data_IF_190499533226
#
_entry.id   IF_190499533226
#
_cell.length_a   1.000
_cell.length_b   1.000
_cell.length_c   1.000
_cell.angle_alpha   90.00
_cell.angle_beta   90.00
_cell.angle_gamma   90.00
#
_symmetry.space_group_name_H-M   'P 1'
#
loop_
_entity.id
_entity.type
_entity.pdbx_description
1 polymer ?
#
# COMPACT_ATOMS: atom_id res chain seq x y z
N UNK A 1 -2.69 24.83 -25.47
CA UNK A 1 -1.22 24.75 -24.91
C UNK A 1 0.13 25.38 -24.60
N UNK A 2 0.36 25.08 -23.83
CA UNK A 2 1.40 25.91 -22.73
C UNK A 2 2.71 25.79 -23.60
N UNK A 3 3.19 25.68 -25.01
CA UNK A 3 4.16 25.53 -25.65
C UNK A 3 4.32 25.11 -26.98
N UNK A 4 3.18 25.85 -27.29
CA UNK A 4 2.40 25.69 -29.06
C UNK A 4 2.64 23.94 -29.30
N UNK A 5 2.39 23.21 -28.45
CA UNK A 5 1.66 21.65 -28.84
C UNK A 5 0.82 21.43 -29.59
N UNK A 6 -0.03 20.98 -30.02
CA UNK A 6 -0.97 21.04 -30.95
C UNK A 6 -1.06 19.57 -30.80
N UNK A 7 -2.73 18.71 -30.42
CA UNK A 7 -2.79 17.77 -29.82
C UNK A 7 -4.11 17.16 -31.22
N UNK A 8 -3.80 16.56 -31.73
CA UNK A 8 -5.16 16.00 -33.11
C UNK A 8 -6.06 15.12 -31.92
N UNK A 9 -6.74 15.73 -31.60
CA UNK A 9 -7.56 14.92 -30.62
C UNK A 9 -8.60 13.78 -31.35
N UNK A 10 -8.32 12.95 -32.81
CA UNK A 10 -8.76 12.47 -33.24
C UNK A 10 -8.34 11.86 -34.27
N UNK A 11 -6.72 11.07 -33.76
CA UNK A 11 -6.24 9.93 -34.91
C UNK A 11 -5.69 9.00 -33.97
N UNK A 12 -5.84 7.46 -34.37
CA UNK A 12 -5.37 6.63 -33.84
C UNK A 12 -3.56 6.82 -33.39
N UNK A 13 -3.20 8.11 -33.71
CA UNK A 13 -1.61 7.71 -33.65
C UNK A 13 -1.21 8.51 -32.64
N UNK A 14 -1.71 8.65 -32.15
CA UNK A 14 -1.25 9.80 -30.45
C UNK A 14 -0.31 10.97 -30.79
N UNK A 15 0.01 10.92 -31.75
CA UNK A 15 1.28 12.18 -32.50
C UNK A 15 0.87 13.46 -32.07
N UNK A 16 1.86 14.30 -31.39
CA UNK A 16 1.38 15.63 -31.66
C UNK A 16 1.99 16.71 -33.04
N UNK A 17 1.75 17.81 -32.92
CA UNK A 17 2.27 18.90 -34.33
C UNK A 17 4.09 18.66 -34.06
N UNK A 18 4.63 17.95 -33.31
CA UNK A 18 6.05 17.82 -32.26
C UNK A 18 6.15 16.36 -33.28
N UNK A 19 7.47 15.96 -34.26
CA UNK A 19 7.69 15.11 -34.32
C UNK A 19 8.48 14.11 -33.21
N UNK A 20 8.02 12.92 -33.08
CA UNK A 20 8.45 12.16 -32.20
C UNK A 20 8.48 12.20 -30.70
N UNK A 21 7.19 13.35 -30.72
CA UNK A 21 6.57 13.68 -29.13
C UNK A 21 5.30 13.09 -29.47
N UNK A 22 4.58 12.27 -28.37
CA UNK A 22 3.20 11.18 -28.71
C UNK A 22 2.32 12.24 -27.27
N UNK A 23 0.90 11.49 -27.20
CA UNK A 23 0.43 12.40 -26.16
C UNK A 23 -0.57 11.35 -25.90
N UNK A 24 -0.97 11.03 -24.99
CA UNK A 24 -2.05 9.58 -24.63
C UNK A 24 -2.79 10.01 -23.71
N UNK A 25 -4.26 9.36 -22.84
CA UNK A 25 -4.98 9.51 -21.54
C UNK A 25 -5.72 10.41 -21.86
N UNK A 26 -5.67 11.58 -20.98
CA UNK A 26 -6.71 13.07 -20.20
C UNK A 26 -6.33 14.05 -21.18
N UNK A 27 -4.69 13.94 -21.22
CA UNK A 27 -4.17 14.70 -22.49
C UNK A 27 -4.17 14.96 -23.80
N UNK A 28 -4.72 13.60 -24.22
CA UNK A 28 -5.00 13.33 -25.73
C UNK A 28 -6.90 13.15 -25.85
N UNK A 29 -7.36 12.49 -24.91
CA UNK A 29 -9.05 12.51 -25.32
C UNK A 29 -9.73 13.34 -24.19
N UNK A 30 -9.05 14.17 -23.79
CA UNK A 30 -9.79 15.23 -22.68
C UNK A 30 -10.03 13.77 -20.64
N UNK A 31 -10.47 14.43 -19.91
CA UNK A 31 -10.83 13.89 -19.00
C UNK A 31 -11.95 12.69 -18.97
N UNK A 32 -11.30 11.49 -18.42
CA UNK A 32 -12.01 10.35 -18.49
C UNK A 32 -11.38 9.14 -17.47
N UNK A 33 -11.99 8.29 -17.42
CA UNK A 33 -11.68 7.19 -16.20
C UNK A 33 -10.19 6.43 -16.34
N UNK A 34 -9.49 6.37 -15.14
CA UNK A 34 -8.14 5.63 -14.90
C UNK A 34 -8.16 4.18 -15.72
N UNK A 35 -9.61 3.50 -16.13
CA UNK A 35 -9.20 2.32 -17.56
C UNK A 35 -9.17 2.88 -18.30
N UNK A 36 -9.82 3.85 -19.29
CA UNK A 36 -9.50 4.72 -20.38
C UNK A 36 -8.09 4.97 -20.64
N UNK A 37 -7.25 6.20 -19.65
CA UNK A 37 -6.09 5.88 -19.75
C UNK A 37 -5.13 5.09 -19.82
N UNK A 38 -5.67 3.83 -19.56
CA UNK A 38 -4.67 2.52 -19.23
C UNK A 38 -4.83 2.13 -20.44
N UNK A 39 -6.02 2.09 -21.51
CA UNK A 39 -6.32 1.32 -22.35
C UNK A 39 -5.44 2.90 -23.56
N UNK A 40 -5.48 3.69 -23.46
CA UNK A 40 -5.16 4.73 -24.57
C UNK A 40 -3.11 4.21 -24.34
N UNK A 41 -2.94 4.55 -23.63
CA UNK A 41 -1.51 4.08 -22.73
C UNK A 41 -1.26 2.49 -23.70
N UNK A 42 -1.74 1.58 -23.61
CA UNK A 42 -1.47 0.31 -23.90
C UNK A 42 -1.57 0.53 -25.38
N UNK A 43 -2.72 1.14 -26.04
CA UNK A 43 -2.51 1.33 -27.38
C UNK A 43 -1.43 1.91 -28.07
N UNK A 44 -1.23 2.88 -27.19
CA UNK A 44 -0.13 3.69 -27.86
C UNK A 44 1.76 2.59 -27.69
N UNK A 45 1.26 2.26 -27.00
CA UNK A 45 2.59 1.22 -27.04
C UNK A 45 2.38 0.17 -28.11
N UNK A 46 1.32 -0.02 -28.79
CA UNK A 46 1.13 -1.22 -29.95
C UNK A 46 1.61 -0.59 -30.74
N UNK A 47 0.96 0.82 -31.17
CA UNK A 47 1.75 1.78 -32.33
C UNK A 47 3.26 1.82 -32.31
N UNK A 48 3.82 2.09 -31.40
CA UNK A 48 5.51 2.57 -31.13
C UNK A 48 6.07 1.22 -31.71
N UNK A 49 5.64 0.01 -30.66
CA UNK A 49 6.39 -1.25 -31.32
C UNK A 49 5.69 -2.31 -32.66
N UNK A 50 4.99 -1.37 -33.15
CA UNK A 50 4.42 -2.14 -34.28
C UNK A 50 3.70 -3.82 -34.30
N UNK A 51 3.27 -3.95 -33.29
CA UNK A 51 2.61 -5.46 -32.97
C UNK A 51 1.97 -5.16 -32.17
N UNK A 52 0.78 -5.99 -31.83
CA UNK A 52 -0.60 -5.59 -30.76
C UNK A 52 0.25 -6.75 -29.59
N UNK A 53 -0.05 -5.93 -27.77
CA UNK A 53 0.62 -6.77 -27.00
C UNK A 53 -0.48 -7.85 -26.56
N UNK A 54 -0.15 -8.96 -26.55
CA UNK A 54 -0.44 -10.02 -26.29
C UNK A 54 -0.31 -10.31 -24.64
N UNK A 55 -1.84 -9.95 -24.10
CA UNK A 55 -1.77 -10.62 -22.64
C UNK A 55 -1.84 -12.19 -22.24
N UNK A 56 -0.54 -12.13 -21.57
CA UNK A 56 -0.28 -13.24 -20.87
C UNK A 56 -1.66 -13.25 -19.87
N UNK A 57 -2.70 -13.43 -19.79
CA UNK A 57 -3.82 -13.57 -18.84
C UNK A 57 -3.71 -15.32 -18.62
N UNK A 58 -3.13 -15.51 -17.40
CA UNK A 58 -2.81 -16.29 -16.56
C UNK A 58 -4.27 -17.73 -17.06
N UNK A 59 -4.01 -18.75 -17.41
CA UNK A 59 -5.13 -19.03 -17.27
C UNK A 59 -5.88 -19.43 -16.18
N UNK A 60 -7.47 -19.13 -16.17
CA UNK A 60 -8.22 -19.20 -14.85
C UNK A 60 -7.97 -20.46 -13.76
N UNK A 61 -6.75 -19.93 -12.99
CA UNK A 61 -7.36 -21.01 -11.91
C UNK A 61 -8.30 -20.76 -11.36
N UNK A 62 -8.45 -21.98 -11.10
CA UNK A 62 -9.67 -22.59 -10.77
C UNK A 62 -10.17 -22.07 -9.16
N UNK A 63 -9.95 -21.21 -8.67
CA UNK A 63 -10.11 -19.88 -7.81
C UNK A 63 -11.80 -20.07 -7.55
N UNK A 64 -11.73 -20.83 -6.51
CA UNK A 64 -13.24 -21.17 -5.59
C UNK A 64 -13.87 -19.95 -5.30
N UNK A 65 -15.43 -19.45 -5.13
CA UNK A 65 -15.80 -18.63 -4.83
C UNK A 65 -15.45 -18.62 -3.01
N UNK A 66 -15.42 -19.96 -2.52
CA UNK A 66 -14.87 -19.79 -1.20
C UNK A 66 -13.33 -19.35 -1.14
N UNK A 67 -12.30 -19.40 -2.04
CA UNK A 67 -10.82 -18.68 -2.07
C UNK A 67 -10.88 -17.56 -2.19
N UNK A 68 -11.52 -16.97 -2.97
CA UNK A 68 -11.83 -15.61 -3.29
C UNK A 68 -12.27 -14.71 -2.22
N UNK A 69 -13.71 -15.52 -1.15
CA UNK A 69 -13.80 -14.97 0.12
C UNK A 69 -13.05 -15.22 0.90
N UNK A 70 -11.92 -16.30 1.13
CA UNK A 70 -11.22 -16.75 2.45
C UNK A 70 -10.15 -15.18 2.07
N UNK A 71 -9.43 -15.54 0.57
CA UNK A 71 -8.73 -14.29 0.74
C UNK A 71 -8.86 -12.66 1.05
N UNK A 72 -10.29 -12.26 0.93
CA UNK A 72 -10.63 -11.35 1.17
C UNK A 72 -10.91 -10.96 2.91
N UNK A 73 -11.08 -12.30 3.32
CA UNK A 73 -11.38 -12.27 4.97
C UNK A 73 -12.90 -11.91 5.01
N UNK A 74 -13.93 -11.89 4.20
CA UNK A 74 -15.41 -11.84 3.77
C UNK A 74 -15.98 -12.87 4.98
N UNK A 75 -15.50 -14.21 5.23
CA UNK A 75 -16.30 -14.92 6.30
C UNK A 75 -15.90 -15.29 7.55
N UNK A 76 -14.76 -14.60 7.66
CA UNK A 76 -14.08 -14.62 8.73
C UNK A 76 -14.49 -14.13 10.05
N UNK A 77 -14.93 -13.72 10.86
CA UNK A 77 -14.80 -14.31 12.02
C UNK A 77 -14.30 -13.19 12.66
N UNK A 78 -15.20 -11.81 12.57
CA UNK A 78 -15.84 -10.80 13.36
C UNK A 78 -15.54 -11.63 14.86
N UNK A 79 -16.29 -12.42 15.26
CA UNK A 79 -16.68 -13.06 16.21
C UNK A 79 -15.18 -13.36 17.14
N UNK A 80 -14.19 -13.19 17.03
CA UNK A 80 -12.87 -13.06 17.70
C UNK A 80 -11.79 -11.90 17.83
N UNK A 81 -12.66 -10.97 17.44
CA UNK A 81 -12.00 -9.51 18.23
C UNK A 81 -12.59 -8.48 19.02
N UNK A 82 -12.00 -7.94 19.94
CA UNK A 82 -12.66 -8.00 21.33
C UNK A 82 -12.81 -6.19 21.03
N UNK A 83 -12.07 -5.59 20.25
CA UNK A 83 -11.73 -4.12 20.03
C UNK A 83 -11.67 -3.82 18.30
N UNK A 84 -11.80 -2.87 17.88
CA UNK A 84 -11.16 -2.21 16.65
C UNK A 84 -9.47 -2.13 16.12
N UNK A 85 -8.88 -1.67 17.45
CA UNK A 85 -7.59 -1.72 17.36
C UNK A 85 -6.61 -2.99 17.64
N UNK A 86 -7.63 -3.86 18.45
CA UNK A 86 -6.74 -5.62 18.29
C UNK A 86 -7.15 -5.67 17.16
N UNK A 87 -8.45 -5.88 16.38
CA UNK A 87 -8.71 -6.39 15.28
C UNK A 87 -7.49 -5.92 14.25
N UNK A 88 -7.43 -4.55 13.81
CA UNK A 88 -6.42 -4.13 12.94
C UNK A 88 -5.02 -4.66 13.14
N UNK A 89 -4.60 -4.44 14.52
CA UNK A 89 -3.15 -5.49 14.96
C UNK A 89 -3.14 -7.20 13.96
N UNK A 90 -4.58 -7.67 14.62
CA UNK A 90 -4.80 -9.13 14.15
C UNK A 90 -5.17 -9.27 12.66
N UNK A 91 -5.34 -7.88 11.87
CA UNK A 91 -6.07 -8.45 10.62
C UNK A 91 -5.80 -8.69 9.40
N UNK A 92 -4.52 -8.82 9.04
CA UNK A 92 -3.27 -9.77 8.31
C UNK A 92 -3.90 -11.10 8.29
N UNK A 93 -4.30 -11.36 8.98
CA UNK A 93 -4.54 -13.11 8.64
C UNK A 93 -5.95 -13.59 8.15
N UNK A 94 -6.73 -12.29 8.03
CA UNK A 94 -8.49 -12.39 7.83
C UNK A 94 -8.62 -11.44 6.57
N UNK A 95 -7.75 -10.44 6.16
CA UNK A 95 -8.01 -9.25 5.40
C UNK A 95 -7.20 -8.49 4.69
N UNK A 96 -6.86 -8.16 3.46
CA UNK A 96 -6.25 -6.96 3.06
C UNK A 96 -6.90 -5.62 2.27
N UNK A 97 -7.94 -5.35 2.50
CA UNK A 97 -8.79 -4.34 1.96
C UNK A 97 -8.32 -3.38 1.91
N UNK A 98 -7.25 -2.66 3.54
CA UNK A 98 -7.19 -1.57 3.40
C UNK A 98 -5.68 -1.48 2.24
N UNK A 99 -5.02 -2.65 2.05
CA UNK A 99 -4.02 -2.38 1.31
C UNK A 99 -4.62 -2.31 -0.14
N UNK A 100 -5.58 -2.69 -0.72
CA UNK A 100 -6.14 -3.01 -2.14
C UNK A 100 -6.39 -1.90 -2.37
N UNK A 101 -7.62 -0.85 -1.35
CA UNK A 101 -8.13 0.36 -1.42
C UNK A 101 -7.29 1.41 -1.45
N UNK A 102 -5.75 1.14 -0.73
CA UNK A 102 -5.30 2.11 -0.68
C UNK A 102 -4.60 2.84 -1.88
N UNK A 103 -4.86 4.02 -2.64
CA UNK A 103 -4.13 4.28 -4.15
C UNK A 103 -2.89 4.97 -3.58
N UNK A 104 -2.46 5.53 -2.35
CA UNK A 104 -0.88 6.07 -2.22
C UNK A 104 -0.55 4.80 -1.55
N UNK A 105 -0.73 3.52 -1.69
CA UNK A 105 -0.19 2.55 -1.30
C UNK A 105 0.27 2.31 0.33
N UNK A 106 0.20 3.41 1.01
CA UNK A 106 0.30 3.65 2.47
C UNK A 106 0.45 2.33 3.39
N UNK A 107 -0.69 1.47 3.22
CA UNK A 107 -1.25 0.60 3.98
C UNK A 107 0.23 -0.73 3.42
N UNK A 108 1.02 -1.75 4.09
CA UNK A 108 1.69 -2.40 3.53
C UNK A 108 1.59 -3.94 4.07
N UNK A 109 1.85 -4.70 3.12
CA UNK A 109 1.38 -6.30 3.93
C UNK A 109 3.16 -6.61 4.15
N UNK A 110 3.77 -6.89 5.34
CA UNK A 110 4.75 -7.13 5.82
C UNK A 110 5.02 -9.05 5.84
N UNK A 111 5.25 -9.59 4.72
CA UNK A 111 5.46 -11.13 5.21
C UNK A 111 6.66 -11.64 6.26
N UNK A 112 5.90 -12.33 7.20
CA UNK A 112 6.84 -12.69 8.46
C UNK A 112 7.40 -14.16 7.64
N UNK A 113 8.62 -14.57 8.52
CA UNK A 113 9.49 -15.64 8.52
C UNK A 113 8.66 -17.22 9.04
N UNK A 114 7.64 -17.12 9.58
CA UNK A 114 6.79 -18.53 10.22
C UNK A 114 5.35 -18.52 8.84
N UNK A 115 5.90 -17.64 7.81
CA UNK A 115 4.83 -17.74 6.48
C UNK A 115 3.18 -17.16 6.82
N UNK A 116 3.19 -16.27 8.25
CA UNK A 116 2.39 -15.20 8.56
C UNK A 116 2.24 -13.82 8.09
N UNK A 117 1.47 -12.93 7.67
CA UNK A 117 2.00 -11.56 7.54
C UNK A 117 1.07 -10.40 8.58
N UNK A 118 1.88 -9.75 8.40
CA UNK A 118 0.91 -8.11 9.27
C UNK A 118 0.96 -7.13 8.03
N UNK A 119 -0.32 -6.56 8.59
CA UNK A 119 -0.27 -5.03 7.57
C UNK A 119 0.36 -3.97 8.47
N UNK A 120 1.01 -3.14 7.63
CA UNK A 120 1.82 -1.83 8.59
C UNK A 120 1.29 -0.80 7.34
N UNK A 121 1.19 0.60 8.27
CA UNK A 121 0.83 1.64 7.74
C UNK A 121 2.30 2.34 7.91
N UNK A 122 2.42 3.34 6.56
CA UNK A 122 3.68 4.06 6.49
C UNK A 122 3.04 5.68 6.32
N UNK A 123 3.15 6.03 7.37
CA UNK A 123 2.54 7.49 7.69
C UNK A 123 3.19 8.78 6.32
N UNK A 124 4.19 8.35 6.11
CA UNK A 124 4.67 9.46 4.69
C UNK A 124 4.17 9.32 3.38
N UNK A 125 3.83 8.03 3.76
CA UNK A 125 3.32 7.91 1.65
C UNK A 125 1.39 8.14 2.23
N UNK A 126 0.86 7.91 3.27
CA UNK A 126 -0.67 8.63 3.24
C UNK A 126 -1.06 9.84 3.39
N UNK A 127 -2.13 9.95 3.15
CA UNK A 127 -2.74 11.53 2.39
C UNK A 127 -4.28 11.53 3.65
N UNK A 128 -4.41 10.55 4.23
CA UNK A 128 -6.07 10.56 4.88
C UNK A 128 -6.88 10.42 4.21
N UNK A 129 -6.78 9.83 3.17
CA UNK A 129 -7.78 9.86 2.32
C UNK A 129 -9.54 9.36 1.91
N UNK A 130 -9.37 8.67 3.50
CA UNK A 130 -10.06 7.76 4.35
C UNK A 130 -10.74 6.18 3.34
N UNK A 131 -10.45 6.08 2.46
CA UNK A 131 -10.73 4.74 1.56
C UNK A 131 -10.30 3.66 2.41
N UNK A 132 -9.27 3.56 2.96
CA UNK A 132 -9.11 2.20 3.59
C UNK A 132 -10.71 2.24 4.74
N UNK A 133 -10.77 3.28 5.39
CA UNK A 133 -11.84 3.40 6.17
C UNK A 133 -12.66 3.08 5.63
N UNK A 134 -13.42 3.24 4.19
CA UNK A 134 -14.07 3.46 3.79
C UNK A 134 -14.47 1.78 3.40
N UNK A 135 -13.87 1.01 2.81
CA UNK A 135 -13.73 -0.32 2.57
C UNK A 135 -13.40 -1.26 3.50
N UNK A 136 -13.09 -0.95 4.91
CA UNK A 136 -13.15 -1.83 6.07
C UNK A 136 -13.97 -2.42 6.39
N UNK A 137 -14.05 -3.84 6.50
CA UNK A 137 -15.37 -4.65 6.62
C UNK A 137 -15.55 -4.68 8.45
N UNK A 138 -14.87 -4.18 8.75
CA UNK A 138 -14.72 -3.99 10.35
C UNK A 138 -15.34 -2.73 10.60
N UNK A 139 -15.20 -1.83 9.92
CA UNK A 139 -15.44 -0.43 10.95
C UNK A 139 -14.32 0.23 11.45
N UNK A 140 -13.24 -0.65 10.91
CA UNK A 140 -11.71 0.35 11.35
C UNK A 140 -11.50 1.12 10.76
N UNK A 141 -10.05 2.15 11.39
CA UNK A 141 -9.70 3.33 10.54
C UNK A 141 -8.47 2.64 10.94
N UNK A 142 -7.94 1.88 9.45
CA UNK A 142 -6.63 1.33 9.41
C UNK A 142 -5.84 2.51 9.48
N UNK A 143 -5.77 3.86 8.99
CA UNK A 143 -4.59 4.59 8.61
C UNK A 143 -4.00 4.79 9.95
N UNK A 144 -5.09 4.73 11.48
CA UNK A 144 -4.66 5.05 12.83
C UNK A 144 -4.63 3.74 13.61
N UNK A 145 -5.68 3.22 13.40
CA UNK A 145 -5.19 1.75 14.07
C UNK A 145 -4.44 0.68 13.54
N UNK A 146 -3.92 1.02 12.52
CA UNK A 146 -2.56 -0.06 11.95
C UNK A 146 -0.95 0.17 12.90
N UNK A 147 -0.16 -0.73 13.11
CA UNK A 147 1.23 -0.43 13.44
C UNK A 147 1.55 0.90 12.65
N UNK A 148 1.86 1.70 13.19
CA UNK A 148 2.63 2.82 12.08
C UNK A 148 4.25 2.78 11.83
N UNK A 149 4.71 3.14 10.24
CA UNK A 149 6.40 3.33 10.53
C UNK A 149 6.31 4.44 10.31
N UNK A 150 6.71 5.51 11.38
CA UNK A 150 6.99 6.93 11.07
C UNK A 150 8.11 7.31 10.42
N UNK A 151 8.39 8.36 9.89
CA UNK A 151 9.52 8.72 9.11
C UNK A 151 10.55 9.97 9.66
N UNK A 152 9.44 10.75 10.91
CA UNK A 152 10.01 11.38 11.73
C UNK A 152 9.81 11.74 12.82
N UNK A 153 10.55 12.25 14.06
CA UNK A 153 10.22 12.12 15.36
C UNK A 153 8.89 12.98 15.95
N UNK A 154 8.79 14.11 14.44
CA UNK A 154 7.93 15.18 15.01
C UNK A 154 6.37 14.75 14.69
N UNK A 155 6.23 13.46 13.11
CA UNK A 155 5.42 13.04 13.16
C UNK A 155 4.98 11.74 14.03
N UNK A 156 5.52 11.37 14.43
CA UNK A 156 5.08 10.07 15.81
C UNK A 156 4.61 11.05 16.91
N UNK A 157 5.54 12.34 17.02
CA UNK A 157 4.96 12.96 18.12
C UNK A 157 3.21 13.89 18.39
N UNK A 158 3.02 14.16 16.79
CA UNK A 158 1.65 14.36 16.53
C UNK A 158 0.55 13.07 16.74
N UNK A 159 1.26 12.34 16.12
CA UNK A 159 0.17 10.69 16.10
C UNK A 159 -0.23 10.14 17.68
N UNK A 160 -1.69 9.56 17.89
CA UNK A 160 -1.66 8.76 18.77
C UNK A 160 -1.16 7.06 18.61
N UNK A 161 -0.90 6.60 16.75
CA UNK A 161 -0.58 5.74 16.42
C UNK A 161 0.24 4.83 17.27
N UNK A 162 -0.11 3.33 17.39
CA UNK A 162 1.35 2.88 18.50
C UNK A 162 1.96 2.49 16.57
N UNK A 163 3.71 2.83 16.68
CA UNK A 163 4.32 2.42 15.76
C UNK A 163 5.59 2.77 15.90
N UNK A 164 7.01 2.64 15.15
CA UNK A 164 8.01 2.40 15.14
C UNK A 164 8.28 4.01 14.34
N UNK A 165 9.45 4.48 14.99
CA UNK A 165 10.61 4.83 13.90
C UNK A 165 12.17 4.68 13.62
N UNK A 166 12.15 4.11 12.65
CA UNK A 166 13.96 3.70 12.46
C UNK A 166 14.93 4.98 12.58
N UNK A 167 15.61 4.84 13.37
CA UNK A 167 16.43 5.69 13.68
C UNK A 167 18.06 5.22 13.39
N UNK A 168 19.09 6.01 13.34
CA UNK A 168 20.70 5.75 13.14
C UNK A 168 21.20 4.55 13.75
N UNK A 169 22.10 3.62 13.64
CA UNK A 169 22.73 2.80 15.10
C UNK A 169 21.93 1.81 15.01
N UNK A 170 21.17 1.05 14.52
CA UNK A 170 20.42 0.12 15.17
C UNK A 170 19.10 0.55 15.72
N UNK A 171 19.25 2.00 16.09
CA UNK A 171 18.51 2.87 17.18
C UNK A 171 16.82 2.53 16.80
N UNK A 172 15.52 2.34 17.31
CA UNK A 172 14.80 2.26 17.26
C UNK A 172 13.87 3.63 18.25
N UNK A 173 12.51 4.24 17.74
CA UNK A 173 11.63 4.80 18.84
C UNK A 173 10.38 3.57 18.70
N UNK A 174 10.05 3.30 19.41
CA UNK A 174 8.86 2.77 19.54
C UNK A 174 7.30 3.40 20.65
N UNK A 175 6.14 3.41 19.60
CA UNK A 175 5.02 4.08 20.89
C UNK A 175 4.44 2.90 20.70
N UNK A 176 4.02 2.09 21.72
CA UNK A 176 3.30 1.10 22.51
C UNK A 176 2.50 1.42 23.53
N UNK A 177 1.95 0.34 24.43
CA UNK A 177 1.24 0.46 25.55
C UNK A 177 1.43 1.13 26.61
N UNK A 178 3.06 0.65 27.04
CA UNK A 178 3.38 1.69 27.92
C UNK A 178 4.06 3.03 27.26
N UNK A 179 3.70 3.66 26.41
CA UNK A 179 4.02 4.77 25.69
C UNK A 179 5.49 4.95 24.98
N UNK A 180 5.85 6.29 24.54
CA UNK A 180 7.37 5.85 23.82
C UNK A 180 8.58 5.68 24.73
N UNK A 181 9.07 4.98 23.83
CA UNK A 181 10.44 4.01 24.69
C UNK A 181 11.37 4.21 23.07
N UNK A 182 12.35 4.19 23.47
CA UNK A 182 13.94 4.08 22.52
C UNK A 182 14.67 2.45 23.11
N UNK A 183 14.67 1.68 21.69
CA UNK A 183 15.20 0.64 21.86
C UNK A 183 16.68 0.26 21.02
N UNK A 184 17.55 -0.18 21.86
CA UNK A 184 18.66 -0.81 20.43
C UNK A 184 18.34 -2.27 20.16
N UNK A 185 18.54 -2.30 18.46
CA UNK A 185 17.45 -3.64 18.29
C UNK A 185 19.11 -4.51 18.48
N UNK A 186 20.06 -4.16 18.42
CA UNK A 186 21.19 -5.26 18.31
C UNK A 186 21.55 -5.46 19.74
N UNK A 187 20.77 -5.01 20.45
CA UNK A 187 21.10 -5.47 21.98
C UNK A 187 19.62 -6.78 22.17
N UNK A 188 20.78 -7.91 23.32
CA UNK A 188 19.58 -9.27 23.37
C UNK A 188 18.38 -8.87 24.80
N UNK A 189 18.59 -7.41 25.37
CA UNK A 189 17.67 -7.89 26.51
C UNK A 189 16.72 -6.34 26.13
N UNK A 190 16.05 -6.87 24.82
CA UNK A 190 14.85 -5.96 24.68
C UNK A 190 13.32 -6.54 25.67
N UNK A 191 12.97 -5.70 26.39
CA UNK A 191 11.77 -6.16 27.04
C UNK A 191 10.31 -5.26 25.97
N UNK A 192 10.69 -6.52 24.78
CA UNK A 192 9.82 -6.27 23.70
C UNK A 192 8.84 -7.69 23.58
N UNK A 193 7.42 -7.17 23.65
CA UNK A 193 6.73 -8.87 22.81
C UNK A 193 7.26 -9.29 21.60
N UNK A 194 7.18 -10.43 21.95
CA UNK A 194 7.98 -11.25 20.82
C UNK A 194 7.76 -11.01 19.69
N UNK A 195 6.76 -10.83 19.24
CA UNK A 195 5.79 -11.00 17.81
C UNK A 195 5.81 -9.27 17.22
N UNK A 196 6.29 -8.30 18.46
CA UNK A 196 6.51 -7.13 17.90
C UNK A 196 7.90 -6.78 17.05
N UNK A 197 8.64 -7.07 18.06
CA UNK A 197 10.03 -7.42 18.04
C UNK A 197 10.19 -8.10 16.34
N UNK A 198 9.99 -9.43 16.05
CA UNK A 198 9.77 -9.85 15.04
C UNK A 198 9.44 -9.22 13.76
N UNK A 199 8.32 -7.97 13.90
CA UNK A 199 7.89 -7.53 12.94
C UNK A 199 8.96 -6.56 12.71
N UNK A 200 9.40 -5.54 13.95
CA UNK A 200 10.14 -4.49 13.77
C UNK A 200 11.04 -4.71 12.60
N UNK A 201 12.32 -6.24 13.47
CA UNK A 201 13.71 -7.01 12.62
C UNK A 201 13.03 -7.40 11.06
N UNK A 202 11.96 -7.78 10.76
CA UNK A 202 11.67 -7.88 9.37
C UNK A 202 11.53 -6.79 8.58
N UNK A 203 10.90 -5.99 9.50
CA UNK A 203 10.54 -4.35 8.23
C UNK A 203 12.08 -4.33 8.08
N UNK A 204 13.18 -3.80 9.42
CA UNK A 204 14.40 -3.84 9.52
C UNK A 204 15.23 -4.33 8.19
N UNK A 205 15.11 -5.56 7.82
CA UNK A 205 15.94 -6.40 7.32
C UNK A 205 15.29 -6.70 6.07
N UNK A 206 14.13 -6.76 5.79
CA UNK A 206 13.66 -6.75 4.14
C UNK A 206 12.78 -6.20 3.54
N UNK A 207 12.58 -4.69 4.58
CA UNK A 207 11.50 -3.61 3.59
C UNK A 207 12.12 -2.51 4.24
N UNK A 208 13.51 -2.08 4.40
CA UNK A 208 13.96 -0.62 4.73
C UNK A 208 13.76 0.27 3.61
N UNK A 209 13.22 -0.16 2.32
CA UNK A 209 12.78 1.33 1.63
C UNK A 209 11.60 1.89 1.79
N UNK A 210 10.74 1.55 3.03
CA UNK A 210 9.73 2.36 3.38
C UNK A 210 9.73 2.92 4.74
N UNK A 211 10.62 3.40 5.21
CA UNK A 211 11.72 4.25 5.70
C UNK A 211 13.00 5.23 5.62
N UNK A 212 13.42 4.56 4.49
CA UNK A 212 14.67 5.28 3.57
C UNK A 212 14.37 6.15 2.92
#
# INVERSE_FOLDING_TARGET
AAYGIEMERKGPAFETNVPGVYCAGDAHRGPATVVEGIADAARFAEIVVGHPHIYDIPAEADVTEFDAQAKKGILSMASKCVCDGERCLQCSTVCENCVDSCPNRANVVIKMSDGSHEIVHVDKMCNECGNCTQFCPYASEPCHDKFTLFDTREDMDESENYGVLFEEDDMVRLRYEDGVKEYDLASCDNDLPVELEALILTVRDKYSYLYL
#
